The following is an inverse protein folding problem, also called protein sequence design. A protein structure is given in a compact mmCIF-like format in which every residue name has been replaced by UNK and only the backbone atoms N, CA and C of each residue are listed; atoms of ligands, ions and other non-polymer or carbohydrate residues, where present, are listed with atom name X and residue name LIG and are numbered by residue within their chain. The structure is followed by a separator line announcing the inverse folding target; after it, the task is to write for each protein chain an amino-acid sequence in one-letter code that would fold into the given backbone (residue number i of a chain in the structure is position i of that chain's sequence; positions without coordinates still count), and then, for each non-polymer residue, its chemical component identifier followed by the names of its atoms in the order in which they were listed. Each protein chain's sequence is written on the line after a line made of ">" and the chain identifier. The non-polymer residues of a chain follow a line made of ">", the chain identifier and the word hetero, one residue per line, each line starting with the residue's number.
data_IF_825414748310
#
_entry.id   IF_825414748310
#
_cell.length_a   1.000
_cell.length_b   1.000
_cell.length_c   1.000
_cell.angle_alpha   90.00
_cell.angle_beta   90.00
_cell.angle_gamma   90.00
#
_symmetry.space_group_name_H-M   'P 1'
#
loop_
_entity.id
_entity.type
_entity.pdbx_description
1 polymer ?
#
# COMPACT_ATOMS: atom_id res chain seq x y z
N UNK A 1 -25.80 -0.76 3.35
CA UNK A 1 -25.79 -0.37 2.29
C UNK A 1 -25.24 0.70 2.67
N UNK A 2 -25.17 1.35 3.51
CA UNK A 2 -24.49 2.34 4.00
C UNK A 2 -22.98 1.96 3.95
N UNK A 3 -22.88 0.47 3.72
CA UNK A 3 -21.04 0.48 3.71
C UNK A 3 -20.39 1.10 2.84
N UNK A 4 -21.42 0.74 1.65
CA UNK A 4 -20.88 1.15 -0.04
C UNK A 4 -20.72 2.79 0.34
N UNK A 5 -21.60 3.29 0.55
CA UNK A 5 -22.20 4.45 0.79
C UNK A 5 -20.92 5.20 1.73
N UNK A 6 -20.36 4.76 2.73
CA UNK A 6 -19.28 5.17 3.51
C UNK A 6 -18.06 5.23 2.99
N UNK A 7 -17.89 4.09 1.75
CA UNK A 7 -16.49 3.54 0.88
C UNK A 7 -16.24 5.11 0.10
N UNK A 8 -17.29 5.34 -0.82
CA UNK A 8 -17.45 6.35 -1.56
C UNK A 8 -17.47 7.47 -0.54
N UNK A 9 -17.80 7.95 0.10
CA UNK A 9 -17.47 9.01 1.21
C UNK A 9 -16.20 9.26 1.44
N UNK A 10 -15.42 8.21 2.10
CA UNK A 10 -14.11 8.49 2.39
C UNK A 10 -13.13 8.40 1.55
N UNK A 11 -13.68 7.92 0.15
CA UNK A 11 -12.57 8.14 -0.76
C UNK A 11 -12.74 9.52 -1.39
N UNK A 12 -13.76 9.91 -1.55
CA UNK A 12 -13.67 11.53 -1.38
C UNK A 12 -13.44 12.30 -0.65
N UNK A 13 -12.99 12.11 0.23
CA UNK A 13 -12.52 12.96 1.07
C UNK A 13 -11.05 12.58 1.69
N UNK A 14 -10.93 11.39 1.15
CA UNK A 14 -9.59 10.79 1.78
C UNK A 14 -8.79 10.49 -0.02
N UNK A 15 -8.96 11.19 -0.85
CA UNK A 15 -8.30 11.05 -2.20
C UNK A 15 -7.38 10.60 -1.88
N UNK A 16 -6.52 9.78 -1.84
CA UNK A 16 -5.17 9.14 -2.10
C UNK A 16 -4.53 9.24 -0.40
N UNK A 17 -5.24 9.72 0.60
CA UNK A 17 -4.92 9.42 1.25
C UNK A 17 -5.58 8.70 2.36
N UNK A 18 -5.15 8.55 3.78
CA UNK A 18 -5.74 7.80 4.26
C UNK A 18 -6.13 8.11 5.56
N UNK A 19 -7.40 8.19 6.09
CA UNK A 19 -7.80 9.16 7.02
C UNK A 19 -7.41 8.76 8.34
N UNK A 20 -8.14 7.33 8.35
CA UNK A 20 -7.80 6.33 9.80
C UNK A 20 -7.00 5.46 9.55
N UNK A 21 -6.16 4.74 10.08
CA UNK A 21 -5.76 3.72 10.42
C UNK A 21 -6.21 2.84 9.85
N UNK A 22 -5.97 1.58 9.25
CA UNK A 22 -7.04 0.42 8.91
C UNK A 22 -6.93 -0.83 9.90
N UNK A 23 -8.45 -1.42 10.06
CA UNK A 23 -8.28 -2.02 11.08
C UNK A 23 -7.45 -3.26 11.18
N UNK A 24 -7.72 -4.01 12.04
CA UNK A 24 -6.67 -5.39 11.27
C UNK A 24 -7.31 -6.58 10.52
N UNK A 25 -8.65 -6.26 10.53
CA UNK A 25 -9.27 -6.93 9.77
C UNK A 25 -9.58 -6.90 8.29
N UNK A 26 -9.22 -5.25 8.47
CA UNK A 26 -8.31 -4.52 7.16
C UNK A 26 -7.17 -4.58 6.84
N UNK A 27 -6.18 -4.48 7.66
CA UNK A 27 -5.24 -5.15 7.03
C UNK A 27 -5.06 -6.83 6.82
N UNK A 28 -5.63 -7.27 7.38
CA UNK A 28 -5.69 -8.76 6.30
C UNK A 28 -6.28 -9.73 5.25
N UNK A 29 -7.17 -8.51 4.98
CA UNK A 29 -8.11 -8.49 3.71
C UNK A 29 -7.26 -7.96 2.98
N UNK A 30 -7.42 -6.07 3.20
CA UNK A 30 -6.54 -5.22 1.77
C UNK A 30 -5.18 -5.26 1.17
N UNK A 31 -4.17 -5.81 2.64
CA UNK A 31 -2.95 -5.77 2.79
C UNK A 31 -2.11 -7.02 3.03
N UNK A 32 -2.78 -7.62 2.49
CA UNK A 32 -2.59 -9.33 2.35
C UNK A 32 -1.96 -9.69 0.68
N UNK A 33 -0.52 -10.02 1.13
CA UNK A 33 -0.02 -10.55 0.03
C UNK A 33 0.35 -12.07 -0.39
N UNK A 34 -0.83 -12.34 -1.84
CA UNK A 34 -0.90 -13.71 -2.35
C UNK A 34 0.03 -14.02 -2.91
N UNK A 35 0.19 -15.15 -3.71
CA UNK A 35 1.13 -15.86 -4.20
C UNK A 35 1.64 -14.95 -5.11
N UNK A 36 0.84 -14.27 -5.82
CA UNK A 36 1.00 -14.32 -7.46
C UNK A 36 1.60 -12.26 -7.26
N UNK A 37 0.78 -12.25 -5.96
CA UNK A 37 1.32 -10.74 -5.76
C UNK A 37 3.08 -10.92 -5.10
N UNK A 38 3.70 -12.05 -4.48
CA UNK A 38 4.64 -12.15 -4.16
C UNK A 38 5.80 -12.64 -4.77
N UNK A 39 5.13 -13.18 -6.27
CA UNK A 39 5.62 -13.67 -7.20
C UNK A 39 6.62 -12.54 -7.96
N UNK A 40 5.52 -11.23 -8.39
CA UNK A 40 5.81 -10.14 -8.73
C UNK A 40 6.73 -9.56 -7.71
N UNK A 41 6.59 -9.31 -6.59
CA UNK A 41 7.82 -8.68 -5.57
C UNK A 41 8.71 -9.37 -5.65
N UNK A 42 9.53 -10.73 -5.79
CA UNK A 42 10.57 -11.48 -6.04
C UNK A 42 11.33 -10.72 -6.67
N UNK A 43 10.56 -10.61 -8.05
CA UNK A 43 11.32 -9.93 -9.23
C UNK A 43 12.04 -8.79 -8.85
N UNK A 44 11.87 -7.92 -7.83
CA UNK A 44 12.31 -6.85 -8.12
C UNK A 44 13.65 -7.22 -7.03
N UNK A 45 14.80 -5.59 -7.40
CA UNK A 45 15.64 -6.22 -6.51
C UNK A 45 15.75 -5.50 -5.10
N UNK A 46 15.98 -4.10 -4.71
CA UNK A 46 16.19 -3.56 -3.53
C UNK A 46 14.89 -4.11 -2.54
N UNK A 47 15.08 -3.97 -1.50
CA UNK A 47 13.74 -3.96 -0.15
C UNK A 47 12.88 -2.79 -0.51
N UNK A 48 13.96 -1.89 -0.67
CA UNK A 48 12.90 -0.49 -0.52
C UNK A 48 11.87 -0.65 -1.61
N UNK A 49 12.05 -1.02 -2.64
CA UNK A 49 11.57 -1.35 -3.93
C UNK A 49 10.42 -2.37 -3.42
N UNK A 50 10.41 -3.36 -3.42
CA UNK A 50 9.52 -4.41 -3.01
C UNK A 50 8.32 -3.81 -1.80
N UNK A 51 9.41 -3.32 -0.89
CA UNK A 51 8.00 -2.68 0.18
C UNK A 51 7.54 -1.77 -0.66
N UNK A 52 7.73 -0.62 -1.11
CA UNK A 52 6.98 0.48 -1.82
C UNK A 52 5.80 0.15 -2.74
N UNK A 53 6.49 -1.48 -3.92
CA UNK A 53 5.20 -2.07 -4.38
C UNK A 53 4.26 -2.43 -3.52
N UNK A 54 4.07 -3.18 -2.69
CA UNK A 54 3.52 -3.60 -1.83
C UNK A 54 2.64 -2.21 -1.12
N UNK A 55 3.09 -1.68 -0.59
CA UNK A 55 2.50 -0.50 0.10
C UNK A 55 1.49 -0.21 -1.07
N UNK A 56 2.12 -0.05 -2.49
CA UNK A 56 1.27 0.80 -3.27
C UNK A 56 -0.08 -0.08 -3.86
N UNK A 57 0.16 -1.57 -3.78
CA UNK A 57 -0.65 -2.65 -4.11
C UNK A 57 -1.57 -2.53 -3.06
N UNK A 58 -1.27 -2.09 -1.55
CA UNK A 58 -2.30 -2.73 -0.89
C UNK A 58 -3.17 -1.33 -1.00
N UNK A 59 -2.42 -0.42 -0.73
CA UNK A 59 -3.58 0.82 -0.86
C UNK A 59 -4.01 0.85 -1.98
N UNK A 60 -4.24 0.76 -3.40
CA UNK A 60 -5.02 1.12 -4.45
C UNK A 60 -6.61 -0.05 -3.56
N UNK A 61 -5.60 -1.44 -3.51
CA UNK A 61 -7.00 -2.48 -3.12
C UNK A 61 -7.86 -1.79 -1.87
N UNK A 62 -7.38 -1.03 -0.91
CA UNK A 62 -8.09 -0.05 -0.30
C UNK A 62 -8.81 1.34 0.15
N UNK A 63 -7.90 1.88 -1.32
CA UNK A 63 -8.43 3.01 -0.97
C UNK A 63 -9.10 3.39 -2.64
N UNK A 64 -8.67 2.44 -3.49
CA UNK A 64 -8.95 2.72 -4.70
C UNK A 64 -8.16 3.34 -5.66
N UNK A 65 -7.37 3.70 -4.73
CA UNK A 65 -6.35 5.03 -5.54
C UNK A 65 -5.28 4.40 -5.19
N UNK A 66 -3.83 5.45 -6.11
CA UNK A 66 -2.71 5.34 -5.27
C UNK A 66 -2.66 6.15 -4.12
N UNK A 67 -1.62 6.06 -3.14
CA UNK A 67 -1.27 7.08 -2.34
C UNK A 67 -0.58 8.56 -2.71
N UNK A 68 -1.36 9.72 -2.39
CA UNK A 68 -0.40 11.02 -3.21
C UNK A 68 0.37 11.21 -1.84
N UNK A 69 -0.02 10.58 -0.60
CA UNK A 69 0.25 11.42 0.38
C UNK A 69 1.25 10.33 1.35
N UNK A 70 2.74 10.04 1.78
CA UNK A 70 3.06 9.53 2.04
C UNK A 70 3.39 9.66 3.75
N UNK A 71 3.08 11.04 3.80
CA UNK A 71 2.83 11.37 5.71
C UNK A 71 1.35 10.39 6.30
N UNK A 72 0.53 10.65 5.38
CA UNK A 72 -0.63 10.13 5.76
C UNK A 72 -0.66 8.67 6.17
N UNK A 73 0.20 8.42 5.37
CA UNK A 73 0.30 6.66 5.67
C UNK A 73 0.74 5.94 6.90
N UNK A 74 -0.39 4.94 7.44
CA UNK A 74 0.08 4.98 8.48
C UNK A 74 1.19 3.66 8.49
N UNK A 75 1.86 4.21 10.08
CA UNK A 75 3.79 3.19 9.84
C UNK A 75 2.82 1.85 10.50
N UNK A 76 1.43 1.18 10.60
CA UNK A 76 1.10 -0.08 11.01
C UNK A 76 0.79 -0.81 9.03
N UNK A 77 0.80 -0.27 8.59
CA UNK A 77 -0.04 -0.45 7.16
C UNK A 77 1.81 -0.95 6.49
N UNK A 78 2.77 -0.18 6.66
CA UNK A 78 3.91 -0.54 6.22
C UNK A 78 4.11 -1.57 6.79
N UNK A 79 4.32 -1.51 8.31
CA UNK A 79 5.04 -2.84 9.24
C UNK A 79 4.16 -4.14 8.82
N UNK A 80 2.45 -4.03 8.52
CA UNK A 80 2.16 -5.23 7.87
C UNK A 80 2.69 -5.76 6.80
N UNK A 81 3.19 -5.11 5.97
CA UNK A 81 3.13 -5.94 4.48
C UNK A 81 5.09 -5.87 4.87
N UNK A 82 5.55 -4.98 5.51
CA UNK A 82 6.83 -5.73 5.92
C UNK A 82 7.67 -7.07 6.43
N UNK A 83 6.74 -7.19 7.63
CA UNK A 83 6.37 -8.74 8.14
C UNK A 83 6.04 -9.42 7.16
N UNK A 84 5.47 -9.43 5.87
CA UNK A 84 4.77 -10.71 5.10
C UNK A 84 6.05 -10.56 3.99
N UNK A 85 6.74 -9.44 4.00
CA UNK A 85 7.90 -9.95 3.37
C UNK A 85 9.98 -9.82 3.51
N UNK A 86 9.35 -10.27 5.25
CA UNK A 86 10.26 -10.31 5.73
C UNK A 86 11.46 -9.44 5.70
N UNK A 87 11.35 -7.78 5.35
CA UNK A 87 11.38 -6.44 5.41
C UNK A 87 11.89 -6.15 6.87
N UNK A 88 12.69 -5.05 6.64
CA UNK A 88 12.69 -4.09 7.73
C UNK A 88 11.66 -2.74 7.41
N UNK A 89 10.70 -2.48 7.94
CA UNK A 89 9.77 -1.53 7.65
C UNK A 89 10.57 -0.56 6.96
N UNK A 90 12.00 0.49 8.03
CA UNK A 90 12.42 1.23 7.13
C UNK A 90 13.20 1.29 5.71
N UNK A 91 12.78 0.04 5.51
CA UNK A 91 12.95 0.54 4.26
C UNK A 91 12.24 1.37 3.00
N UNK A 92 11.01 1.16 3.51
CA UNK A 92 10.18 2.03 2.93
C UNK A 92 10.52 3.35 2.54
N UNK A 93 11.38 3.94 3.22
CA UNK A 93 11.30 5.49 3.19
C UNK A 93 12.43 5.53 1.82
N UNK A 94 12.92 4.78 1.58
CA UNK A 94 14.10 4.80 0.40
C UNK A 94 12.85 4.80 -0.70
N UNK A 95 11.82 4.31 -0.49
CA UNK A 95 10.93 4.09 -2.00
C UNK A 95 10.54 5.67 -2.03
N UNK A 96 10.69 6.13 -1.08
CA UNK A 96 9.91 7.09 -1.53
C UNK A 96 10.01 8.59 -2.58
N UNK A 97 11.32 7.51 -3.46
CA UNK A 97 11.43 8.42 -4.43
C UNK A 97 11.22 8.49 -5.64
N UNK A 98 11.22 9.56 -6.12
CA UNK A 98 10.15 10.00 -7.33
C UNK A 98 9.68 8.96 -8.89
N UNK A 99 11.05 8.34 -8.98
CA UNK A 99 10.79 7.85 -10.47
C UNK A 99 10.25 6.46 -10.49
N UNK A 100 10.76 5.32 -8.94
CA UNK A 100 9.91 4.22 -8.56
C UNK A 100 8.67 4.18 -8.76
N UNK A 101 8.10 5.50 -8.13
CA UNK A 101 7.10 5.41 -7.52
C UNK A 101 5.42 5.03 -9.31
N UNK A 102 6.11 5.99 -9.54
CA UNK A 102 5.56 6.45 -10.69
C UNK A 102 5.58 4.97 -11.68
N UNK A 103 7.15 4.18 -11.57
CA UNK A 103 7.33 2.61 -12.50
C UNK A 103 6.26 1.66 -11.76
N UNK A 104 6.00 2.31 -10.67
CA UNK A 104 4.77 0.82 -10.23
C UNK A 104 3.24 1.19 -9.95
N UNK A 105 3.47 2.35 -10.22
CA UNK A 105 1.79 2.84 -10.91
C UNK A 105 1.57 2.68 -11.76
N UNK A 106 2.38 2.24 -12.83
CA UNK A 106 2.22 1.76 -14.09
C UNK A 106 1.85 0.01 -14.61
N UNK A 107 2.86 -0.06 -13.41
CA UNK A 107 2.93 -1.80 -13.01
C UNK A 107 1.62 -2.45 -12.59
N UNK A 108 0.33 -1.10 -11.69
CA UNK A 108 -0.72 -2.13 -11.09
C UNK A 108 -1.36 -1.75 -12.23
N UNK A 109 -1.46 -0.07 -12.86
CA UNK A 109 -2.55 -0.39 -13.28
C UNK A 109 -2.91 -1.05 -14.38
#
# INVERSE_FOLDING_TARGET
>A
MVEIEQLKGHHKEGFGKFINEPSKEQLNLYFYLNDSDKEVIAKMKKSSTKLGFAVQLGTVRFLGCFTSDFETLPIVVIQHLAAQLNIDYKEFYGYTRKQTIWQHMKLIQ
#
